data_IF_038536991532
#
_entry.id   IF_038536991532
#
_cell.length_a   1.000
_cell.length_b   1.000
_cell.length_c   1.000
_cell.angle_alpha   90.00
_cell.angle_beta   90.00
_cell.angle_gamma   90.00
#
_symmetry.space_group_name_H-M   'P 1'
#
loop_
_entity.id
_entity.type
_entity.pdbx_description
1 polymer ?
#
# COMPACT_ATOMS: atom_id res chain seq x y z
N UNK A 1 -13.60 16.27 6.22
CA UNK A 1 -12.15 15.77 6.84
C UNK A 1 -11.95 14.13 5.88
N UNK A 2 -11.39 14.11 4.57
CA UNK A 2 -11.49 12.83 3.73
C UNK A 2 -10.02 12.16 3.65
N UNK A 3 -9.18 12.60 4.16
CA UNK A 3 -7.64 12.15 3.75
C UNK A 3 -7.05 10.68 4.57
N UNK A 4 -7.76 10.54 5.32
CA UNK A 4 -7.13 9.57 6.71
C UNK A 4 -6.97 7.53 6.25
N UNK A 5 -7.84 7.41 4.74
CA UNK A 5 -7.72 6.22 4.91
C UNK A 5 -6.94 5.44 3.65
N UNK A 6 -5.67 6.53 2.66
CA UNK A 6 -4.48 6.16 1.45
C UNK A 6 -3.76 5.11 2.10
N UNK A 7 -3.05 5.18 3.00
CA UNK A 7 -2.18 4.50 3.71
C UNK A 7 -2.43 3.14 3.62
N UNK A 8 -3.13 2.72 4.33
CA UNK A 8 -3.42 0.62 4.08
C UNK A 8 -3.05 0.33 3.05
N UNK A 9 -3.69 0.97 1.80
CA UNK A 9 -3.67 0.24 0.30
C UNK A 9 -2.14 0.18 -0.16
N UNK A 10 -0.85 0.96 0.57
CA UNK A 10 0.08 1.13 0.37
C UNK A 10 1.21 0.07 0.57
N UNK A 11 0.50 -1.19 1.99
CA UNK A 11 1.48 -1.75 2.35
C UNK A 11 0.55 -3.71 1.44
N UNK A 12 0.81 -3.72 0.33
CA UNK A 12 0.31 -4.87 -0.18
C UNK A 12 1.32 -5.92 -0.16
N UNK A 13 1.80 -5.57 0.66
CA UNK A 13 2.91 -6.92 1.40
C UNK A 13 3.18 -6.48 2.74
N UNK A 14 3.36 -7.66 3.42
CA UNK A 14 3.47 -7.76 4.66
C UNK A 14 4.88 -8.47 4.98
N UNK A 15 6.00 -8.64 5.02
CA UNK A 15 7.18 -9.12 5.10
C UNK A 15 7.10 -9.00 6.44
N UNK A 16 7.21 -10.70 7.34
CA UNK A 16 7.72 -11.39 9.00
C UNK A 16 8.57 -12.21 9.02
N UNK A 17 10.06 -12.01 9.50
CA UNK A 17 11.16 -12.62 9.71
C UNK A 17 11.06 -14.30 10.15
N UNK A 18 10.29 -13.99 10.63
CA UNK A 18 8.98 -15.50 11.50
C UNK A 18 8.29 -15.97 10.78
N UNK A 19 7.59 -15.75 9.48
CA UNK A 19 6.56 -15.93 8.85
C UNK A 19 7.51 -17.62 8.04
N UNK A 20 6.73 -18.61 8.81
CA UNK A 20 7.39 -19.87 8.52
C UNK A 20 6.53 -20.38 7.29
N UNK A 21 5.72 -19.67 6.36
CA UNK A 21 5.19 -19.97 5.26
C UNK A 21 5.69 -20.28 4.09
N UNK A 22 5.80 -21.01 3.14
CA UNK A 22 6.34 -21.62 1.96
C UNK A 22 5.92 -20.92 0.94
N UNK A 23 4.87 -19.69 0.90
CA UNK A 23 4.55 -18.95 -0.03
C UNK A 23 4.05 -17.78 0.67
N UNK A 24 4.38 -16.52 -0.23
CA UNK A 24 3.69 -14.68 0.28
C UNK A 24 2.36 -14.82 0.04
N UNK A 25 2.04 -13.95 0.85
CA UNK A 25 0.54 -13.33 0.57
C UNK A 25 0.31 -11.96 0.16
N UNK A 26 -0.54 -12.04 -0.78
CA UNK A 26 -1.01 -9.92 -1.20
C UNK A 26 -2.14 -10.05 -0.39
N UNK A 27 -2.36 -8.39 -0.11
CA UNK A 27 -3.78 -7.87 0.55
C UNK A 27 -4.63 -7.31 -0.56
N UNK A 28 -5.71 -8.24 -1.56
CA UNK A 28 -6.54 -6.92 -2.36
C UNK A 28 -6.37 -6.03 -1.87
N UNK A 29 -6.72 -5.15 -3.34
CA UNK A 29 -6.80 -3.25 -2.87
C UNK A 29 -8.11 -3.10 -2.28
N UNK A 30 -8.55 -2.23 -1.25
CA UNK A 30 -9.91 -1.53 -0.90
C UNK A 30 -10.62 -1.47 -2.25
N UNK A 31 -9.89 -1.05 -3.42
CA UNK A 31 -10.98 -0.50 -4.73
C UNK A 31 -11.40 -2.03 -5.30
N UNK A 32 -10.81 -3.18 -5.31
CA UNK A 32 -11.29 -4.15 -6.25
C UNK A 32 -11.17 -5.35 -5.27
N UNK A 33 -12.08 -5.44 -4.04
CA UNK A 33 -12.07 -6.36 -3.28
C UNK A 33 -12.50 -7.76 -3.72
N UNK A 34 -11.51 -8.82 -3.22
CA UNK A 34 -11.90 -10.13 -3.47
C UNK A 34 -12.68 -10.73 -2.77
N UNK A 35 -14.68 -11.08 -3.09
CA UNK A 35 -15.57 -11.49 -2.13
C UNK A 35 -15.73 -13.11 -2.96
N UNK A 36 -15.69 -14.09 -1.89
CA UNK A 36 -16.29 -15.37 -1.39
C UNK A 36 -17.47 -15.56 -0.69
N UNK A 37 -18.31 -17.04 -1.57
CA UNK A 37 -19.46 -17.79 -0.31
C UNK A 37 -18.95 -18.12 0.21
N UNK A 38 -19.00 -18.20 1.67
CA UNK A 38 -18.40 -19.70 2.31
C UNK A 38 -20.06 -19.93 3.31
N UNK A 39 -20.52 -21.14 3.27
CA UNK A 39 -21.35 -21.49 3.88
C UNK A 39 -22.56 -20.62 3.83
N UNK A 40 -22.63 -20.36 2.67
CA UNK A 40 -23.96 -19.31 2.57
C UNK A 40 -23.71 -17.97 2.73
N UNK A 41 -22.61 -17.42 3.35
CA UNK A 41 -22.66 -15.90 3.74
C UNK A 41 -21.20 -15.63 2.89
N UNK A 42 -21.92 -14.39 2.36
CA UNK A 42 -20.72 -13.63 1.57
C UNK A 42 -19.31 -13.34 2.42
N UNK A 43 -18.23 -13.20 2.34
CA UNK A 43 -17.11 -12.65 3.12
C UNK A 43 -15.84 -12.08 2.39
N UNK A 44 -15.43 -10.86 2.72
CA UNK A 44 -14.46 -10.01 2.16
C UNK A 44 -12.94 -10.96 2.65
N UNK A 45 -12.41 -11.43 1.18
CA UNK A 45 -10.77 -11.90 1.35
C UNK A 45 -9.73 -10.34 2.03
N UNK A 46 -9.05 -11.01 3.15
CA UNK A 46 -8.47 -10.08 3.95
C UNK A 46 -6.65 -10.45 2.88
N UNK A 47 -6.51 -11.57 2.76
CA UNK A 47 -5.16 -11.78 1.96
C UNK A 47 -5.18 -13.23 1.56
N UNK A 48 -4.72 -13.64 0.46
CA UNK A 48 -4.51 -14.61 -0.29
C UNK A 48 -3.39 -15.06 -0.59
N UNK A 49 -2.59 -16.00 -0.87
CA UNK A 49 -1.46 -16.89 -1.53
C UNK A 49 -1.73 -18.11 -2.10
N UNK A 50 -0.54 -18.45 -2.67
CA UNK A 50 -0.91 -19.79 -3.30
C UNK A 50 -1.20 -21.04 -2.81
N UNK A 51 -1.39 -21.22 -1.48
CA UNK A 51 -1.70 -22.22 -0.52
C UNK A 51 -2.85 -21.82 0.36
N UNK A 52 -3.47 -20.66 0.15
CA UNK A 52 -4.84 -20.44 0.66
C UNK A 52 -5.22 -19.00 1.52
N UNK A 53 -6.43 -18.34 1.98
CA UNK A 53 -6.56 -17.22 1.72
C UNK A 53 -7.40 -17.00 3.40
N UNK A 54 -7.43 -15.75 3.87
CA UNK A 54 -8.03 -15.36 4.98
C UNK A 54 -9.07 -14.67 5.15
N UNK A 55 -9.76 -14.69 5.81
CA UNK A 55 -11.23 -13.51 5.68
C UNK A 55 -11.54 -13.17 7.27
N UNK A 56 -12.35 -12.51 7.84
CA UNK A 56 -13.06 -12.54 8.86
C UNK A 56 -13.99 -13.21 9.29
N UNK A 57 -14.28 -14.28 10.53
CA UNK A 57 -14.87 -15.24 10.82
C UNK A 57 -16.39 -14.37 11.14
N UNK A 58 -16.97 -15.60 10.39
CA UNK A 58 -18.86 -15.19 10.81
C UNK A 58 -19.19 -16.66 11.01
N UNK A 59 -19.17 -16.84 12.22
CA UNK A 59 -19.46 -18.12 12.94
C UNK A 59 -19.28 -19.51 11.76
N UNK A 60 -18.15 -19.55 11.48
CA UNK A 60 -17.61 -20.53 10.71
C UNK A 60 -16.84 -21.49 12.00
N UNK A 61 -16.17 -22.67 11.89
CA UNK A 61 -15.38 -23.57 12.84
C UNK A 61 -14.33 -23.99 11.81
N UNK A 62 -12.99 -24.12 12.91
CA UNK A 62 -12.12 -24.94 11.98
C UNK A 62 -12.81 -26.29 11.62
N UNK A 63 -12.01 -26.67 10.45
CA UNK A 63 -12.13 -27.79 9.80
C UNK A 63 -13.48 -27.54 8.56
N UNK A 64 -14.02 -26.88 8.70
CA UNK A 64 -15.25 -26.72 7.86
C UNK A 64 -14.29 -26.19 6.14
N UNK A 65 -15.08 -26.61 5.53
CA UNK A 65 -14.72 -26.92 4.32
C UNK A 65 -15.33 -27.31 2.74
N UNK A 66 -15.16 -26.29 2.17
CA UNK A 66 -16.43 -25.45 0.59
C UNK A 66 -15.43 -25.13 -0.36
N UNK A 67 -15.92 -26.04 -1.99
CA UNK A 67 -15.67 -25.55 -2.79
C UNK A 67 -16.32 -23.99 -3.02
N UNK A 68 -15.39 -23.03 -3.08
CA UNK A 68 -15.30 -21.75 -3.47
C UNK A 68 -15.37 -21.41 -4.71
N UNK A 69 -15.59 -20.16 -4.62
CA UNK A 69 -15.20 -19.03 -6.25
C UNK A 69 -14.68 -18.02 -5.80
N UNK A 70 -13.42 -18.13 -6.90
CA UNK A 70 -12.75 -16.80 -6.84
C UNK A 70 -12.58 -15.89 -8.30
N UNK A 71 -13.15 -14.88 -8.07
CA UNK A 71 -13.04 -13.76 -9.30
C UNK A 71 -11.74 -12.98 -8.87
N UNK A 72 -10.90 -13.48 -10.13
CA UNK A 72 -9.46 -13.00 -9.75
C UNK A 72 -9.48 -11.53 -10.30
N UNK A 73 -9.29 -10.47 -10.15
CA UNK A 73 -9.04 -9.31 -11.26
C UNK A 73 -7.82 -9.49 -11.91
N UNK A 74 -8.04 -9.08 -13.35
CA UNK A 74 -7.40 -9.61 -14.71
C UNK A 74 -6.93 -10.72 -14.61
N UNK A 75 -7.56 -11.64 -14.05
CA UNK A 75 -7.87 -13.43 -14.83
C UNK A 75 -9.02 -13.29 -15.75
N UNK A 76 -9.16 -14.02 -16.77
CA UNK A 76 -10.34 -14.51 -17.51
C UNK A 76 -11.25 -15.27 -17.38
N UNK A 77 -10.36 -16.18 -16.17
CA UNK A 77 -11.23 -17.54 -15.64
C UNK A 77 -11.29 -17.71 -14.54
N UNK A 78 -12.70 -17.41 -14.07
CA UNK A 78 -13.47 -17.64 -12.27
C UNK A 78 -12.68 -18.86 -11.97
N UNK A 79 -11.75 -18.69 -10.92
CA UNK A 79 -10.94 -20.23 -10.38
C UNK A 79 -11.92 -20.66 -9.21
N UNK A 80 -12.37 -22.41 -9.59
CA UNK A 80 -12.87 -22.83 -8.26
C UNK A 80 -12.01 -24.05 -7.52
N UNK A 81 -11.82 -24.02 -6.51
CA UNK A 81 -11.09 -24.24 -5.61
C UNK A 81 -11.82 -24.99 -4.02
N UNK A 82 -11.53 -26.07 -3.86
CA UNK A 82 -11.98 -26.52 -2.54
C UNK A 82 -10.95 -25.64 -1.70
N UNK A 83 -11.83 -25.02 -0.08
CA UNK A 83 -10.99 -24.52 0.72
C UNK A 83 -11.27 -25.23 2.35
N UNK A 84 -10.54 -25.01 3.15
CA UNK A 84 -10.58 -25.72 4.05
C UNK A 84 -10.04 -24.50 5.32
N UNK A 85 -11.24 -24.34 6.64
CA UNK A 85 -10.65 -23.78 7.90
C UNK A 85 -10.07 -24.62 8.15
N UNK A 86 -8.06 -24.03 8.20
CA UNK A 86 -7.74 -24.67 9.21
C UNK A 86 -7.20 -24.32 11.13
N UNK A 87 -7.34 -22.75 11.15
CA UNK A 87 -7.41 -21.62 12.31
C UNK A 87 -7.76 -20.99 12.37
N UNK A 88 -8.68 -20.10 13.19
CA UNK A 88 -8.94 -19.14 13.72
C UNK A 88 -8.43 -18.37 14.67
N UNK A 89 -7.58 -16.96 14.00
CA UNK A 89 -6.99 -16.52 15.25
C UNK A 89 -7.52 -15.78 16.40
N UNK A 90 -6.75 -15.26 17.26
CA UNK A 90 -7.08 -14.52 18.61
C UNK A 90 -8.06 -13.13 17.66
N UNK A 91 -7.65 -12.73 16.54
CA UNK A 91 -8.51 -11.59 16.11
C UNK A 91 -10.08 -11.59 15.43
N UNK A 92 -10.32 -13.38 15.23
CA UNK A 92 -11.40 -13.72 14.49
C UNK A 92 -11.32 -13.97 13.38
N UNK A 93 -10.27 -13.79 12.68
CA UNK A 93 -9.71 -14.57 11.34
C UNK A 93 -9.42 -15.61 11.46
N UNK A 94 -10.31 -16.31 9.99
CA UNK A 94 -10.08 -17.47 9.21
C UNK A 94 -8.98 -17.79 8.52
N UNK A 95 -8.20 -18.68 8.71
CA UNK A 95 -7.02 -19.06 8.01
C UNK A 95 -7.39 -20.33 7.21
N UNK A 96 -7.72 -20.14 5.89
CA UNK A 96 -8.08 -21.27 5.02
C UNK A 96 -6.67 -21.73 4.00
N UNK A 97 -6.87 -23.20 3.82
CA UNK A 97 -5.98 -23.60 3.26
C UNK A 97 -7.07 -24.28 1.77
N UNK A 98 -6.08 -24.07 0.18
CA UNK A 98 -6.72 -24.49 -0.49
C UNK A 98 -6.32 -26.29 -0.83
N UNK A 99 -7.61 -26.80 -0.47
CA UNK A 99 -7.25 -28.47 -0.80
C UNK A 99 -6.89 -29.11 -2.30
N UNK A 100 -6.53 -29.30 -2.78
CA UNK A 100 -5.50 -30.42 -3.82
C UNK A 100 -5.85 -29.30 -4.94
N UNK A 101 -5.66 -28.07 -5.07
CA UNK A 101 -5.22 -26.86 -6.08
C UNK A 101 -4.71 -27.57 -7.46
N UNK A 102 -5.40 -27.41 -8.74
CA UNK A 102 -4.94 -28.27 -9.71
C UNK A 102 -3.95 -27.01 -10.18
N UNK A 103 -3.11 -26.99 -10.96
CA UNK A 103 -1.61 -26.02 -11.34
C UNK A 103 -2.64 -25.09 -12.16
N UNK A 104 -3.42 -24.79 -12.55
CA UNK A 104 -4.20 -23.63 -13.62
C UNK A 104 -5.02 -22.79 -12.22
N UNK A 105 -5.35 -23.27 -11.39
CA UNK A 105 -5.53 -22.43 -10.15
C UNK A 105 -4.53 -21.80 -9.47
N UNK A 106 -3.54 -22.36 -9.52
CA UNK A 106 -2.36 -22.06 -8.57
C UNK A 106 -1.46 -20.99 -9.21
N UNK A 107 -1.66 -21.71 -10.76
CA UNK A 107 -0.91 -20.30 -11.65
C UNK A 107 -1.71 -18.97 -11.43
N UNK A 108 -3.02 -19.05 -11.69
CA UNK A 108 -3.93 -17.68 -11.89
C UNK A 108 -3.69 -17.10 -10.81
N UNK A 109 -4.00 -17.76 -9.36
CA UNK A 109 -3.84 -17.27 -8.00
C UNK A 109 -2.05 -16.53 -8.37
N UNK A 110 -0.89 -16.94 -8.49
CA UNK A 110 0.37 -16.36 -8.36
C UNK A 110 0.35 -15.70 -9.72
N UNK A 111 -0.16 -15.11 -10.48
CA UNK A 111 -0.38 -14.17 -11.61
C UNK A 111 -1.15 -12.82 -11.59
N UNK A 112 -2.50 -13.28 -10.52
CA UNK A 112 -3.42 -12.04 -9.78
C UNK A 112 -2.48 -11.25 -8.56
N UNK A 113 -1.32 -12.62 -7.66
CA UNK A 113 -0.10 -12.00 -6.81
C UNK A 113 1.05 -11.17 -7.23
N UNK A 114 1.25 -11.70 -8.64
CA UNK A 114 2.48 -10.65 -9.50
C UNK A 114 1.65 -9.18 -10.10
N UNK A 115 0.79 -9.15 -10.62
CA UNK A 115 -0.06 -8.20 -11.09
C UNK A 115 -0.33 -7.15 -9.80
N UNK A 116 -0.36 -7.62 -8.37
CA UNK A 116 -0.42 -6.75 -7.41
C UNK A 116 0.51 -6.50 -7.01
N UNK A 117 1.65 -6.71 -7.03
CA UNK A 117 3.00 -6.57 -6.97
C UNK A 117 3.36 -5.48 -7.65
N UNK A 118 3.31 -5.97 -9.13
CA UNK A 118 3.88 -4.66 -9.94
C UNK A 118 3.05 -3.86 -9.89
N UNK A 119 1.81 -3.75 -9.71
CA UNK A 119 1.05 -2.44 -9.43
C UNK A 119 1.36 -1.21 -8.31
N UNK A 120 1.78 -2.07 -7.27
CA UNK A 120 2.27 -1.60 -6.27
C UNK A 120 3.49 -0.85 -6.37
N UNK A 121 4.54 -1.59 -7.19
CA UNK A 121 5.84 -0.85 -7.33
C UNK A 121 5.85 0.47 -8.33
N UNK A 122 4.75 0.14 -9.04
CA UNK A 122 4.84 1.51 -10.08
C UNK A 122 4.27 2.39 -9.50
N UNK A 123 2.99 2.32 -8.44
CA UNK A 123 2.68 3.58 -7.63
C UNK A 123 3.66 3.95 -6.74
N UNK A 124 4.14 3.07 -6.18
CA UNK A 124 5.43 3.85 -5.21
C UNK A 124 6.70 4.81 -6.11
N UNK A 125 6.80 4.17 -7.17
CA UNK A 125 7.56 4.82 -7.72
C UNK A 125 7.38 5.96 -8.74
N UNK A 126 5.71 6.32 -8.48
CA UNK A 126 5.21 7.23 -8.80
C UNK A 126 5.07 8.53 -7.70
N UNK A 127 5.09 7.95 -6.55
CA UNK A 127 4.55 8.99 -5.77
C UNK A 127 5.77 9.18 -5.41
N UNK A 128 7.03 8.32 -5.24
CA UNK A 128 8.22 8.75 -5.08
C UNK A 128 8.71 10.17 -6.05
N UNK A 129 9.13 10.35 -7.34
CA UNK A 129 8.98 11.17 -8.20
C UNK A 129 8.00 12.64 -7.98
N UNK A 130 6.74 12.59 -7.72
CA UNK A 130 5.95 13.22 -7.19
C UNK A 130 6.37 14.31 -6.15
N UNK A 131 7.01 13.43 -4.93
CA UNK A 131 7.66 13.86 -3.93
C UNK A 131 8.42 14.73 -4.43
N UNK A 132 9.70 14.09 -4.92
CA UNK A 132 10.66 14.72 -5.36
C UNK A 132 10.45 16.15 -6.05
N UNK A 133 9.17 15.80 -7.01
CA UNK A 133 9.28 17.20 -7.94
C UNK A 133 8.54 18.14 -7.14
N UNK A 134 7.73 18.13 -6.04
CA UNK A 134 7.45 18.63 -5.26
C UNK A 134 8.30 19.53 -3.93
N UNK A 135 9.27 18.96 -4.30
CA UNK A 135 10.36 18.89 -2.66
C UNK A 135 11.57 19.95 -3.57
N UNK A 136 11.41 19.59 -4.99
CA UNK A 136 12.58 20.65 -5.67
C UNK A 136 11.87 22.10 -5.92
N UNK A 137 10.33 22.26 -6.22
CA UNK A 137 9.46 23.32 -6.38
C UNK A 137 9.44 24.40 -4.74
N UNK A 138 9.39 23.48 -3.60
CA UNK A 138 9.19 24.02 -2.43
C UNK A 138 10.65 24.89 -2.51
N UNK A 139 12.06 23.87 -2.84
CA UNK A 139 13.12 24.56 -2.35
C UNK A 139 13.45 25.75 -3.50
N UNK A 140 12.84 25.77 -4.68
CA UNK A 140 12.81 27.14 -5.99
C UNK A 140 12.37 28.33 -5.21
N UNK A 141 11.22 27.78 -4.67
CA UNK A 141 10.02 28.73 -4.23
C UNK A 141 10.71 29.68 -3.22
N UNK A 142 11.43 29.04 -2.13
CA UNK A 142 12.46 29.65 -0.78
C UNK A 142 13.43 30.06 -1.43
N UNK A 143 14.19 29.72 -2.34
CA UNK A 143 15.32 30.44 -2.61
C UNK A 143 14.99 31.99 -3.68
N UNK A 144 14.03 31.97 -3.81
CA UNK A 144 13.35 33.24 -4.80
C UNK A 144 12.84 34.33 -4.01
N UNK A 145 12.62 34.06 -2.47
CA UNK A 145 11.99 35.11 -1.59
C UNK A 145 12.81 35.21 -0.22
N UNK A 146 13.89 34.95 0.06
CA UNK A 146 15.02 35.41 0.66
C UNK A 146 15.66 36.22 0.20
N UNK A 147 16.00 37.22 0.22
CA UNK A 147 16.52 38.70 -0.21
C UNK A 147 17.97 38.11 0.19
N UNK A 148 19.02 38.38 -0.59
CA UNK A 148 20.47 38.38 -0.20
C UNK A 148 20.73 39.69 0.44
N UNK A 149 21.22 39.46 1.54
CA UNK A 149 21.34 40.11 2.78
C UNK A 149 22.54 41.61 1.99
N UNK A 150 23.23 41.08 1.18
CA UNK A 150 24.17 41.94 0.59
C UNK A 150 24.31 43.10 -0.34
N UNK A 151 23.50 43.62 -0.47
CA UNK A 151 22.41 45.11 -0.78
C UNK A 151 22.42 45.95 -0.25
N UNK A 152 22.73 45.66 1.25
CA UNK A 152 22.01 46.71 2.78
C UNK A 152 23.35 47.39 3.05
N UNK A 153 24.94 47.73 2.20
CA UNK A 153 25.58 48.19 2.93
C UNK A 153 26.22 49.26 1.76
N UNK A 154 25.34 50.53 1.46
CA UNK A 154 25.70 51.21 0.42
C UNK A 154 24.73 52.58 0.76
N UNK A 155 24.55 53.04 2.08
CA UNK A 155 24.16 54.37 1.81
C UNK A 155 24.53 55.27 3.47
N UNK A 156 25.48 55.63 3.88
CA UNK A 156 25.95 56.31 5.14
C UNK A 156 26.98 57.17 4.81
N UNK A 157 26.54 57.96 3.93
CA UNK A 157 27.70 59.39 3.86
C UNK A 157 27.17 60.35 4.05
N UNK A 158 26.33 60.80 5.05
CA UNK A 158 26.46 62.22 5.72
C UNK A 158 27.52 62.84 6.06
N UNK A 159 28.28 63.55 5.19
CA UNK A 159 29.20 64.62 5.08
C UNK A 159 28.74 65.67 6.03
N UNK A 160 29.73 65.91 7.57
CA UNK A 160 29.29 66.93 8.38
C UNK A 160 30.52 67.55 8.37
N UNK A 161 30.17 69.40 7.77
CA UNK A 161 31.33 70.34 7.31
C UNK A 161 32.02 70.78 8.93
N UNK A 162 32.81 70.81 9.01
CA UNK A 162 33.79 71.29 10.39
C UNK A 162 33.63 72.73 10.12
N UNK A 163 33.85 73.37 11.64
CA UNK A 163 33.90 74.90 11.76
C UNK A 163 35.34 75.02 11.80
N UNK A 164 35.22 76.42 11.07
CA UNK A 164 36.80 77.27 10.55
C UNK A 164 36.96 77.63 12.41
N UNK A 165 37.88 77.67 12.42
CA UNK A 165 38.86 78.98 13.42
C UNK A 165 40.27 79.04 12.65
N UNK A 166 40.20 80.50 12.70
CA UNK A 166 41.22 81.58 12.43
C UNK A 166 41.82 82.26 13.70
N UNK A 167 43.37 82.26 13.59
CA UNK A 167 44.09 82.88 14.89
C UNK A 167 43.33 83.72 15.56
#
# INVERSE_FOLDING_TARGET
>A
MFWKNKQNDLEIFSYNANDRRSSFRVRPPSTEPIRIAFQGKSVSVKDIGGGGLSFCNNNFRVGDSQSITLDLPGEALTVCVTMQILEIDQQDVCHGRFVAPNHDVINAIHRYMLMLQKNSLRMKRRVAREISRSQDRATQARSLVEPHEEDMKGATGLSIPRPFSVD
#
